data_IF_205105759299
#
_entry.id   IF_205105759299
#
_cell.length_a   1.000
_cell.length_b   1.000
_cell.length_c   1.000
_cell.angle_alpha   90.00
_cell.angle_beta   90.00
_cell.angle_gamma   90.00
#
_symmetry.space_group_name_H-M   'P 1'
#
loop_
_entity.id
_entity.type
_entity.pdbx_description
1 polymer ?
#
# COMPACT_ATOMS: atom_id res chain seq x y z
N UNK A 1 24.84 -12.04 10.43
CA UNK A 1 26.25 -11.82 10.72
C UNK A 1 26.59 -10.70 11.32
N UNK A 2 26.85 -9.44 10.97
CA UNK A 2 27.28 -8.67 11.74
C UNK A 2 26.37 -7.76 13.33
N UNK A 3 25.16 -7.84 12.47
CA UNK A 3 24.14 -7.09 13.48
C UNK A 3 24.63 -7.92 15.04
N UNK A 4 24.96 -9.06 15.41
CA UNK A 4 24.80 -10.30 16.21
C UNK A 4 25.73 -9.61 16.97
N UNK A 5 26.85 -9.67 16.32
CA UNK A 5 28.49 -9.50 16.65
C UNK A 5 28.31 -7.50 17.56
N UNK A 6 27.68 -6.93 16.85
CA UNK A 6 27.63 -5.66 17.77
C UNK A 6 26.80 -5.58 18.44
N UNK A 7 25.33 -6.20 19.11
CA UNK A 7 25.00 -6.64 19.69
C UNK A 7 25.22 -6.50 21.82
N UNK A 8 26.41 -7.23 21.94
CA UNK A 8 26.99 -6.81 22.87
C UNK A 8 27.77 -5.92 23.39
N UNK A 9 28.53 -4.96 22.24
CA UNK A 9 28.81 -3.55 22.59
C UNK A 9 27.86 -2.36 22.87
N UNK A 10 27.05 -2.41 23.10
CA UNK A 10 25.50 -1.35 22.71
C UNK A 10 24.91 -1.85 23.42
N UNK A 11 24.55 -0.22 24.55
CA UNK A 11 24.04 -0.53 25.96
C UNK A 11 22.68 -0.57 25.16
N UNK A 12 21.99 -1.84 25.79
CA UNK A 12 20.56 -1.90 25.34
C UNK A 12 19.43 -0.85 25.44
N UNK A 13 19.27 0.49 26.36
CA UNK A 13 18.52 1.08 26.04
C UNK A 13 18.58 2.38 25.66
N UNK A 14 20.22 2.59 25.13
CA UNK A 14 20.41 3.69 23.68
C UNK A 14 19.52 3.45 22.45
N UNK A 15 19.51 4.59 22.23
CA UNK A 15 18.92 4.71 20.50
C UNK A 15 19.44 3.55 19.99
N UNK A 16 21.03 3.34 19.77
CA UNK A 16 21.38 2.61 19.03
C UNK A 16 21.39 0.96 19.31
N UNK A 17 21.08 0.89 20.25
CA UNK A 17 20.91 -0.70 20.68
C UNK A 17 19.05 -1.03 20.47
N UNK A 18 17.88 -0.10 21.00
CA UNK A 18 16.84 -0.12 20.51
C UNK A 18 16.43 -0.10 19.09
N UNK A 19 17.39 0.38 18.11
CA UNK A 19 17.03 0.50 16.60
C UNK A 19 17.50 -1.12 16.29
N UNK A 20 18.59 -1.64 16.88
CA UNK A 20 19.40 -3.16 17.03
C UNK A 20 18.52 -3.73 16.81
N UNK A 21 17.87 -4.02 18.25
CA UNK A 21 16.80 -4.77 18.43
C UNK A 21 15.54 -5.16 17.85
N UNK A 22 14.71 -3.71 17.02
CA UNK A 22 13.96 -3.81 16.27
C UNK A 22 14.41 -4.13 14.93
N UNK A 23 15.58 -3.82 14.95
CA UNK A 23 15.70 -4.52 13.00
C UNK A 23 16.13 -5.81 12.92
N UNK A 24 16.58 -6.14 14.10
CA UNK A 24 17.26 -8.13 14.29
C UNK A 24 15.38 -8.40 14.61
N UNK A 25 14.71 -7.80 15.14
CA UNK A 25 12.99 -8.86 15.08
C UNK A 25 12.36 -8.48 13.71
N UNK A 26 13.23 -7.41 12.37
CA UNK A 26 11.91 -7.53 11.80
C UNK A 26 12.81 -8.04 10.65
N UNK A 27 14.27 -8.65 10.67
CA UNK A 27 15.16 -8.65 9.99
C UNK A 27 14.58 -10.16 9.18
N UNK A 28 14.23 -10.86 9.46
CA UNK A 28 12.83 -11.51 7.93
C UNK A 28 12.19 -11.72 7.22
N UNK A 29 11.95 -9.81 6.98
CA UNK A 29 11.15 -9.44 6.17
C UNK A 29 11.73 -8.65 5.06
N UNK A 30 13.14 -7.62 5.74
CA UNK A 30 13.50 -7.10 4.43
C UNK A 30 14.34 -7.88 3.41
N UNK A 31 15.11 -9.23 3.98
CA UNK A 31 15.76 -10.36 2.95
C UNK A 31 14.74 -10.87 2.24
N UNK A 32 13.46 -10.83 2.44
CA UNK A 32 12.19 -11.70 1.21
C UNK A 32 12.72 -11.19 -0.08
N UNK A 33 13.31 -10.19 -0.73
CA UNK A 33 13.44 -9.78 -2.24
C UNK A 33 14.49 -11.03 -2.54
N UNK A 34 15.67 -11.36 -1.57
CA UNK A 34 16.40 -12.51 -2.22
C UNK A 34 15.74 -13.70 -2.11
N UNK A 35 14.98 -14.10 -1.80
CA UNK A 35 14.12 -15.35 -2.03
C UNK A 35 12.86 -15.50 -3.62
N UNK A 36 12.60 -14.09 -4.03
CA UNK A 36 12.00 -13.97 -5.25
C UNK A 36 12.82 -12.44 -6.27
N UNK A 37 13.12 -12.58 -7.07
CA UNK A 37 14.09 -11.12 -8.33
C UNK A 37 12.44 -10.42 -8.48
N UNK A 38 11.86 -11.07 -8.72
CA UNK A 38 10.81 -10.13 -9.00
C UNK A 38 10.51 -8.92 -7.58
N UNK A 39 10.63 -9.67 -6.63
CA UNK A 39 10.56 -8.05 -5.29
C UNK A 39 11.34 -6.98 -5.48
N UNK A 40 10.82 -6.01 -4.97
CA UNK A 40 11.73 -4.96 -5.07
C UNK A 40 12.72 -5.14 -3.88
N UNK A 41 13.76 -4.95 -4.07
CA UNK A 41 14.80 -3.87 -2.70
C UNK A 41 14.01 -3.59 -1.49
N UNK A 42 13.51 -2.60 -1.94
CA UNK A 42 12.63 -1.34 -1.39
C UNK A 42 11.61 -0.84 -1.61
N UNK A 43 10.44 -0.90 -0.16
CA UNK A 43 9.09 0.03 -0.34
C UNK A 43 9.08 0.97 -0.91
N UNK A 44 9.99 1.55 -1.40
CA UNK A 44 9.65 3.11 -1.45
C UNK A 44 8.48 3.65 -2.16
N UNK A 45 8.12 2.84 -3.52
CA UNK A 45 7.17 3.30 -4.27
C UNK A 45 5.68 2.59 -3.47
N UNK A 46 5.53 1.88 -2.72
CA UNK A 46 4.20 2.12 -2.13
C UNK A 46 4.67 3.31 -0.86
N UNK A 47 5.87 3.33 -0.04
CA UNK A 47 5.62 4.68 0.56
C UNK A 47 5.18 5.98 -0.51
N UNK A 48 5.75 6.28 -0.94
CA UNK A 48 5.50 7.51 -2.17
C UNK A 48 3.95 7.29 -2.04
N UNK A 49 3.57 6.15 -2.66
CA UNK A 49 1.98 6.03 -3.07
C UNK A 49 0.98 6.38 -1.77
N UNK A 50 1.32 5.76 -0.33
CA UNK A 50 0.83 6.31 0.84
C UNK A 50 0.91 7.76 1.17
N UNK A 51 1.85 8.31 0.77
CA UNK A 51 2.47 9.40 1.29
C UNK A 51 1.60 10.88 1.29
N UNK A 52 0.91 10.95 0.12
CA UNK A 52 -0.33 12.15 -0.20
C UNK A 52 -1.12 11.75 0.81
N UNK A 53 -1.69 10.24 1.01
CA UNK A 53 -2.77 10.15 2.15
C UNK A 53 -2.57 10.81 3.12
N UNK A 54 -1.29 10.17 3.73
CA UNK A 54 -0.97 10.78 4.90
C UNK A 54 -0.99 11.85 5.43
N UNK A 55 -0.39 12.57 4.80
CA UNK A 55 -0.16 14.24 4.85
C UNK A 55 -1.47 14.76 4.83
N UNK A 56 -2.61 14.51 3.99
CA UNK A 56 -3.85 14.94 3.24
C UNK A 56 -4.65 14.88 3.99
N UNK A 57 -4.63 13.18 5.18
CA UNK A 57 -5.17 13.17 5.92
C UNK A 57 -5.56 14.18 7.30
N UNK A 58 -4.52 15.14 7.87
CA UNK A 58 -4.39 16.02 8.83
C UNK A 58 -4.97 17.36 7.97
N UNK A 59 -5.63 17.64 7.09
CA UNK A 59 -6.76 18.85 7.16
C UNK A 59 -7.29 18.01 6.21
N UNK A 60 -7.91 16.95 6.31
CA UNK A 60 -9.61 16.92 6.44
C UNK A 60 -10.64 16.87 7.51
N UNK A 61 -11.42 17.66 6.99
CA UNK A 61 -12.38 18.08 8.49
C UNK A 61 -13.43 16.49 8.81
N UNK A 62 -13.54 15.64 8.05
CA UNK A 62 -13.81 14.17 8.95
C UNK A 62 -13.05 13.17 8.94
N UNK A 63 -12.11 13.10 9.22
CA UNK A 63 -11.32 11.68 9.10
C UNK A 63 -10.58 11.53 10.60
N UNK A 64 -11.43 11.17 11.46
CA UNK A 64 -11.50 10.29 12.83
C UNK A 64 -11.78 9.35 13.27
N UNK A 65 -13.03 8.61 11.70
CA UNK A 65 -13.22 7.48 12.31
C UNK A 65 -12.36 5.92 11.95
N UNK A 66 -12.29 5.05 12.48
CA UNK A 66 -11.35 3.85 12.00
C UNK A 66 -12.74 3.67 10.21
N UNK A 67 -13.84 3.37 10.59
CA UNK A 67 -14.19 2.91 9.56
C UNK A 67 -14.03 3.72 8.48
N UNK A 68 -13.89 4.88 8.29
CA UNK A 68 -13.71 6.65 7.14
C UNK A 68 -12.58 6.12 7.27
N UNK A 69 -11.15 5.84 8.06
CA UNK A 69 -9.75 5.07 7.61
C UNK A 69 -9.84 4.21 6.47
N UNK A 70 -10.82 2.75 6.96
CA UNK A 70 -10.52 1.82 6.38
C UNK A 70 -11.53 2.17 4.98
N UNK A 71 -12.68 3.02 4.28
CA UNK A 71 -13.42 3.08 3.57
C UNK A 71 -12.04 3.73 3.01
N UNK A 72 -11.89 4.79 3.27
CA UNK A 72 -10.55 5.77 2.70
C UNK A 72 -9.32 5.14 1.97
N UNK A 73 -8.41 4.21 2.54
CA UNK A 73 -7.51 3.06 2.27
C UNK A 73 -7.92 2.44 1.22
N UNK A 74 -9.28 1.79 0.98
CA UNK A 74 -9.69 1.28 0.10
C UNK A 74 -9.76 1.77 -1.15
N UNK A 75 -10.36 3.02 -1.15
CA UNK A 75 -10.13 4.31 -2.17
C UNK A 75 -9.24 4.45 -2.90
N UNK A 76 -8.26 4.86 -2.07
CA UNK A 76 -6.84 5.15 -2.69
C UNK A 76 -5.83 3.94 -3.12
N UNK A 77 -6.12 2.88 -2.34
CA UNK A 77 -5.45 1.62 -3.07
C UNK A 77 -6.47 1.47 -4.45
N UNK A 78 -7.59 1.81 -4.59
CA UNK A 78 -7.99 1.74 -6.23
C UNK A 78 -7.37 2.75 -7.29
N UNK A 79 -6.98 3.89 -6.72
CA UNK A 79 -6.61 5.05 -7.05
C UNK A 79 -5.01 4.55 -7.53
N UNK A 80 -4.52 4.52 -6.49
CA UNK A 80 -3.17 3.72 -7.06
C UNK A 80 -2.41 2.69 -7.75
N UNK A 81 -3.53 1.66 -7.33
CA UNK A 81 -3.94 1.17 -8.84
C UNK A 81 -4.07 0.89 -10.27
N UNK A 82 -4.96 1.87 -10.17
CA UNK A 82 -5.26 2.97 -11.60
C UNK A 82 -3.76 3.51 -12.08
N UNK A 83 -2.97 4.18 -11.26
CA UNK A 83 -2.06 4.60 -11.54
C UNK A 83 -1.04 3.58 -12.02
N UNK A 84 -0.37 2.99 -11.17
CA UNK A 84 0.34 1.49 -11.40
C UNK A 84 -0.25 1.30 -13.13
N UNK A 85 -1.25 0.80 -13.35
CA UNK A 85 -1.72 0.51 -14.77
C UNK A 85 -1.83 1.37 -16.26
N UNK A 86 -1.33 2.70 -15.56
CA UNK A 86 -1.59 3.83 -16.61
C UNK A 86 -2.90 3.86 -16.69
N UNK A 87 -4.20 3.95 -15.73
CA UNK A 87 -5.61 4.25 -16.33
C UNK A 87 -6.16 4.95 -15.59
N UNK A 88 -6.37 6.32 -16.45
CA UNK A 88 -7.24 7.90 -15.42
C UNK A 88 -8.14 7.15 -14.10
N UNK A 89 -7.73 7.33 -12.90
CA UNK A 89 -8.52 6.85 -11.90
C UNK A 89 -9.96 7.49 -11.62
N UNK A 90 -10.25 8.57 -12.31
CA UNK A 90 -11.55 9.57 -12.59
C UNK A 90 -12.32 8.35 -13.35
N UNK A 91 -12.20 7.90 -14.79
CA UNK A 91 -12.69 7.24 -15.67
C UNK A 91 -12.82 6.45 -14.63
N UNK A 92 -12.33 5.35 -13.91
CA UNK A 92 -12.25 4.21 -13.60
C UNK A 92 -13.43 4.00 -12.57
N UNK A 93 -13.37 5.31 -11.74
CA UNK A 93 -14.27 5.07 -10.64
C UNK A 93 -15.74 5.44 -11.04
N UNK A 94 -15.75 6.49 -11.74
CA UNK A 94 -17.44 6.92 -12.51
C UNK A 94 -17.92 5.42 -13.13
N UNK A 95 -17.08 4.53 -14.18
CA UNK A 95 -17.46 3.38 -14.45
C UNK A 95 -17.20 2.26 -13.64
N UNK A 96 -16.58 2.25 -12.63
CA UNK A 96 -16.98 0.89 -11.69
C UNK A 96 -18.52 1.78 -11.27
N UNK A 97 -18.71 2.59 -10.29
CA UNK A 97 -19.79 3.07 -9.77
C UNK A 97 -21.09 2.59 -10.74
N UNK A 98 -21.17 2.89 -11.92
CA UNK A 98 -22.18 2.36 -12.82
C UNK A 98 -22.62 0.90 -12.77
N UNK A 99 -21.52 0.38 -12.76
CA UNK A 99 -21.69 -1.59 -13.11
C UNK A 99 -21.27 -2.07 -11.70
N UNK A 100 -20.89 -1.77 -10.95
CA UNK A 100 -20.72 -2.45 -9.12
C UNK A 100 -22.27 -3.00 -8.56
N UNK A 101 -23.13 -1.90 -9.03
CA UNK A 101 -24.53 -2.44 -8.66
C UNK A 101 -25.18 -3.61 -9.20
N UNK A 102 -24.88 -3.58 -10.66
CA UNK A 102 -24.97 -4.55 -11.56
C UNK A 102 -23.92 -5.99 -11.09
N UNK A 103 -23.06 -6.44 -10.41
CA UNK A 103 -22.15 -6.89 -10.10
C UNK A 103 -22.53 -8.29 -9.21
N UNK A 104 -23.15 -9.68 -9.28
CA UNK A 104 -23.91 -10.75 -8.44
C UNK A 104 -22.57 -11.54 -8.53
N UNK A 105 -21.74 -11.90 -9.14
CA UNK A 105 -20.51 -13.17 -9.68
C UNK A 105 -19.67 -12.81 -9.20
N UNK A 106 -18.37 -13.16 -8.75
CA UNK A 106 -17.19 -12.93 -8.26
C UNK A 106 -16.46 -12.81 -9.62
N UNK A 107 -16.68 -13.48 -10.64
CA UNK A 107 -15.85 -13.01 -12.57
C UNK A 107 -16.74 -11.42 -12.62
N UNK A 108 -18.03 -11.23 -11.98
CA UNK A 108 -17.90 -9.90 -12.03
C UNK A 108 -17.24 -8.62 -11.77
N UNK A 109 -16.77 -9.05 -10.38
CA UNK A 109 -16.16 -8.09 -9.70
C UNK A 109 -14.67 -7.93 -10.63
N UNK A 110 -14.43 -9.83 -10.83
CA UNK A 110 -12.91 -9.38 -11.90
C UNK A 110 -13.34 -8.77 -13.24
N UNK A 111 -14.09 -8.38 -13.58
CA UNK A 111 -14.38 -7.90 -14.99
C UNK A 111 -14.42 -6.60 -14.73
N UNK A 112 -14.32 -6.37 -13.41
CA UNK A 112 -14.44 -4.32 -12.94
C UNK A 112 -13.34 -4.22 -12.54
N UNK A 113 -11.97 -4.41 -12.64
CA UNK A 113 -10.46 -4.67 -12.37
C UNK A 113 -9.79 -3.16 -13.46
N UNK A 114 -9.39 -2.21 -12.85
CA UNK A 114 -8.63 -1.34 -13.78
C UNK A 114 -8.19 -1.50 -14.89
N UNK A 115 -7.51 -2.38 -15.03
CA UNK A 115 -6.74 -3.01 -16.10
C UNK A 115 -7.41 -3.46 -17.42
N UNK A 116 -8.95 -3.74 -16.88
CA UNK A 116 -10.14 -4.72 -17.72
C UNK A 116 -11.27 -3.52 -18.18
N UNK A 117 -10.86 -2.26 -17.71
CA UNK A 117 -11.76 -1.03 -18.22
C UNK A 117 -11.42 -0.75 -19.42
N UNK A 118 -12.50 -0.36 -20.51
CA UNK A 118 -12.61 -0.49 -21.95
C UNK A 118 -12.26 0.96 -22.11
N UNK A 119 -11.51 0.79 -22.78
CA UNK A 119 -10.65 2.28 -23.46
C UNK A 119 -11.72 3.73 -23.75
N UNK A 120 -13.33 3.51 -24.22
CA UNK A 120 -14.06 3.86 -23.94
C UNK A 120 -15.67 3.50 -23.06
N UNK A 121 -15.59 3.98 -22.07
CA UNK A 121 -16.52 2.94 -21.03
C UNK A 121 -17.70 4.05 -21.21
N UNK A 122 -18.54 3.65 -21.97
CA UNK A 122 -20.00 4.25 -21.90
C UNK A 122 -21.02 4.55 -20.96
#
# INVERSE_FOLDING_TARGET
>A
MLMVEQSPDVAPKSLLGKGLTYLRSKWPKPIRYVENGDWPISNNPCENAISPFCVGRRGWLFSDTFDGAHASANLYSLVETCKAHGVDPYRYLTWLFQRLPLAKSVDDYDALLPWKMPADPR
#
